data_IF_209594514808
#
_entry.id   IF_209594514808
#
_cell.length_a   1.000
_cell.length_b   1.000
_cell.length_c   1.000
_cell.angle_alpha   90.00
_cell.angle_beta   90.00
_cell.angle_gamma   90.00
#
_symmetry.space_group_name_H-M   'P 1'
#
loop_
_entity.id
_entity.type
_entity.pdbx_description
1 polymer ?
#
# COMPACT_ATOMS: atom_id res chain seq x y z
N UNK A 1 -1.04 7.18 2.43
CA UNK A 1 -2.16 5.71 2.30
C UNK A 1 -3.00 5.78 1.23
N UNK A 2 -2.80 5.72 -0.03
CA UNK A 2 -3.93 5.86 -1.46
C UNK A 2 -4.28 4.42 -1.31
N UNK A 3 -5.69 3.77 -0.96
CA UNK A 3 -5.96 2.47 -0.96
C UNK A 3 -7.54 3.05 -2.06
N UNK A 4 -7.44 2.12 -2.38
CA UNK A 4 -8.82 2.08 -3.84
C UNK A 4 -8.89 3.34 -4.72
N UNK A 5 -7.67 3.68 -5.04
CA UNK A 5 -7.90 5.18 -5.95
C UNK A 5 -7.76 4.52 -7.54
N UNK A 6 -7.61 3.53 -7.82
CA UNK A 6 -7.41 3.26 -8.86
C UNK A 6 -6.24 3.68 -9.99
N UNK A 7 -5.17 3.78 -9.20
CA UNK A 7 -3.75 4.51 -9.27
C UNK A 7 -3.13 3.35 -10.70
N UNK A 8 -2.73 2.92 -11.65
CA UNK A 8 -2.01 2.49 -12.37
C UNK A 8 -0.86 3.08 -12.50
N UNK A 9 0.27 1.86 -13.41
CA UNK A 9 1.33 1.80 -13.16
C UNK A 9 2.62 1.61 -12.71
N UNK A 10 3.34 1.20 -13.04
CA UNK A 10 4.70 0.74 -12.26
C UNK A 10 5.05 1.70 -11.28
N UNK A 11 5.26 1.42 -10.15
CA UNK A 11 5.82 2.22 -8.97
C UNK A 11 6.98 2.56 -9.07
N UNK A 12 7.67 3.90 -9.32
CA UNK A 12 9.21 4.06 -9.53
C UNK A 12 10.01 3.88 -8.66
N UNK A 13 11.18 3.11 -8.99
CA UNK A 13 11.98 2.71 -7.95
C UNK A 13 12.30 4.14 -6.96
N UNK A 14 12.52 5.12 -7.30
CA UNK A 14 13.15 6.63 -6.61
C UNK A 14 12.59 6.63 -5.46
N UNK A 15 10.78 6.25 -5.27
CA UNK A 15 10.10 6.28 -4.17
C UNK A 15 10.51 5.62 -3.17
N UNK A 16 11.06 4.78 -2.90
CA UNK A 16 11.90 4.07 -1.80
C UNK A 16 13.18 4.60 -1.32
N UNK A 17 13.33 5.71 -2.17
CA UNK A 17 14.68 6.67 -1.95
C UNK A 17 14.48 8.00 -0.72
N UNK A 18 13.01 8.35 -0.73
CA UNK A 18 12.42 9.47 0.13
C UNK A 18 13.05 9.13 1.81
N UNK A 19 13.60 10.07 2.08
CA UNK A 19 14.14 9.86 3.07
C UNK A 19 13.80 9.34 4.93
N UNK A 20 12.35 9.97 4.74
CA UNK A 20 11.28 9.69 5.77
C UNK A 20 10.23 8.88 5.57
N UNK A 21 10.61 7.90 4.24
CA UNK A 21 9.24 7.08 4.45
C UNK A 21 9.47 5.31 5.38
N UNK A 22 8.23 5.86 5.94
CA UNK A 22 8.05 4.73 7.48
C UNK A 22 7.06 3.60 6.14
N UNK A 23 5.74 4.18 5.79
CA UNK A 23 4.79 3.01 5.64
C UNK A 23 4.41 3.70 4.21
N UNK A 24 4.19 2.34 3.34
CA UNK A 24 3.95 2.23 2.36
C UNK A 24 2.45 1.66 2.01
N UNK A 25 1.16 2.25 1.97
CA UNK A 25 0.31 1.50 1.61
C UNK A 25 -0.77 2.20 0.82
N UNK A 26 -0.16 1.05 -0.53
CA UNK A 26 -1.06 1.52 -1.34
C UNK A 26 -2.43 0.24 -2.67
N UNK A 27 -2.25 -0.73 -1.31
CA UNK A 27 -3.13 -2.11 -1.55
C UNK A 27 -4.71 -1.52 -2.25
N UNK A 28 -5.08 -2.52 -3.11
CA UNK A 28 -6.04 -2.34 -4.14
C UNK A 28 -6.19 -1.64 -4.90
N UNK A 29 -5.43 -0.84 -5.67
CA UNK A 29 -4.90 -0.08 -6.81
C UNK A 29 -4.88 -1.02 -8.12
N UNK A 30 -4.26 -0.64 -9.09
CA UNK A 30 -4.15 -1.28 -10.24
C UNK A 30 -2.59 -0.83 -10.58
N UNK A 31 -1.79 -1.24 -9.69
CA UNK A 31 -0.47 -0.50 -10.03
C UNK A 31 0.32 -2.20 -10.52
N UNK A 32 0.91 -1.81 -11.98
CA UNK A 32 1.43 -3.04 -12.73
C UNK A 32 2.81 -3.10 -12.95
N UNK A 33 3.54 -3.77 -13.32
CA UNK A 33 4.80 -4.22 -13.86
C UNK A 33 5.76 -4.98 -12.18
N UNK A 34 7.08 -4.74 -12.65
CA UNK A 34 7.73 -5.13 -11.61
C UNK A 34 7.99 -3.87 -10.56
N UNK A 35 8.00 -4.58 -9.57
CA UNK A 35 8.69 -3.83 -8.21
C UNK A 35 9.89 -3.74 -7.72
N UNK A 36 10.35 -2.89 -7.94
CA UNK A 36 11.91 -2.25 -7.99
C UNK A 36 12.47 -1.62 -6.60
N UNK A 37 13.17 -2.57 -5.56
CA UNK A 37 13.78 -2.12 -4.38
C UNK A 37 15.03 -1.47 -4.38
N UNK A 38 15.55 -0.36 -4.78
CA UNK A 38 17.18 -0.29 -4.83
C UNK A 38 18.01 -0.68 -3.65
N UNK A 39 18.92 -0.71 -3.24
CA UNK A 39 19.66 -1.20 -1.88
C UNK A 39 19.50 0.30 -1.63
N UNK A 40 19.47 1.46 -1.54
CA UNK A 40 19.29 3.10 -1.01
C UNK A 40 17.88 3.05 -0.25
N UNK A 41 17.72 1.83 0.58
CA UNK A 41 16.40 2.29 1.59
C UNK A 41 16.70 2.74 2.69
N UNK A 42 15.96 3.57 3.32
CA UNK A 42 16.37 4.67 4.40
C UNK A 42 15.98 3.47 5.56
N UNK A 43 16.75 3.51 6.34
CA UNK A 43 16.32 2.51 7.87
C UNK A 43 15.37 3.00 8.57
N UNK A 44 14.57 3.80 7.98
CA UNK A 44 13.10 4.24 8.55
C UNK A 44 12.18 3.39 7.65
N UNK A 45 11.69 2.95 6.75
CA UNK A 45 11.32 2.28 6.27
C UNK A 45 10.50 1.02 7.25
N UNK A 46 9.25 0.66 7.45
CA UNK A 46 8.96 -0.57 8.28
C UNK A 46 8.02 -1.03 7.42
N UNK A 47 7.14 -0.66 6.69
CA UNK A 47 6.40 -1.76 5.60
C UNK A 47 5.74 -1.24 4.43
N UNK A 48 5.83 -2.11 3.58
CA UNK A 48 5.10 -1.97 2.05
C UNK A 48 3.98 -2.94 1.68
N UNK A 49 3.11 -2.03 1.67
CA UNK A 49 1.58 -3.03 1.28
C UNK A 49 0.68 -2.55 -0.04
N UNK A 50 1.30 -3.41 -0.65
CA UNK A 50 0.76 -3.02 -2.17
C UNK A 50 -0.39 -4.58 -2.32
N UNK A 51 -1.08 -5.48 -1.59
CA UNK A 51 -2.06 -6.20 -1.61
C UNK A 51 -2.86 -5.74 -3.06
N UNK A 52 -3.27 -7.06 -3.79
CA UNK A 52 -4.65 -6.56 -4.52
C UNK A 52 -3.79 -5.39 -5.64
N UNK A 53 -3.43 -5.86 -6.00
CA UNK A 53 -2.45 -4.99 -7.04
C UNK A 53 -2.35 -6.00 -8.55
N UNK A 54 -1.64 -5.62 -9.47
CA UNK A 54 -1.44 -6.36 -10.99
C UNK A 54 0.27 -6.56 -10.95
N UNK A 55 1.18 -6.36 -9.72
CA UNK A 55 2.45 -6.34 -9.99
C UNK A 55 2.74 -7.90 -10.36
N UNK A 56 4.02 -7.66 -11.38
CA UNK A 56 4.04 -9.32 -11.98
C UNK A 56 5.68 -10.48 -11.37
N UNK A 57 6.47 -8.98 -10.68
CA UNK A 57 7.63 -9.26 -9.89
C UNK A 57 8.42 -8.41 -9.07
N UNK A 58 8.97 -8.76 -8.35
CA UNK A 58 9.83 -8.35 -6.94
C UNK A 58 11.49 -8.70 -7.35
N UNK A 59 11.86 -7.44 -7.27
CA UNK A 59 13.31 -7.20 -7.39
C UNK A 59 13.52 -6.51 -6.21
N UNK A 60 14.13 -6.70 -5.28
CA UNK A 60 14.18 -6.46 -4.00
C UNK A 60 15.53 -6.92 -3.57
N UNK A 61 16.29 -6.17 -2.94
CA UNK A 61 17.85 -6.78 -1.81
C UNK A 61 17.26 -8.17 -0.99
N UNK A 62 18.12 -9.14 -1.04
CA UNK A 62 18.08 -10.56 -0.56
C UNK A 62 17.63 -10.49 1.16
N UNK A 63 18.47 -9.45 1.59
CA UNK A 63 18.30 -8.92 3.17
C UNK A 63 17.61 -7.56 3.22
N UNK A 64 16.57 -7.34 4.19
CA UNK A 64 15.91 -6.21 4.53
C UNK A 64 15.16 -6.32 6.03
N UNK A 65 15.06 -5.05 6.30
CA UNK A 65 14.39 -5.27 7.66
C UNK A 65 12.75 -4.88 7.70
N UNK A 66 12.01 -4.30 6.64
CA UNK A 66 10.83 -3.97 6.74
C UNK A 66 10.17 -4.99 6.18
N UNK A 67 8.87 -5.13 6.43
CA UNK A 67 7.62 -5.88 5.85
C UNK A 67 7.09 -5.67 4.28
N UNK A 68 7.46 -6.53 3.16
CA UNK A 68 6.79 -6.68 2.42
C UNK A 68 5.46 -7.33 2.53
N UNK A 69 4.18 -6.72 1.63
CA UNK A 69 3.17 -7.68 1.56
C UNK A 69 2.82 -7.10 0.08
N UNK A 70 2.75 -8.67 -0.66
CA UNK A 70 2.33 -8.82 -2.48
C UNK A 70 1.13 -9.61 -2.42
N UNK A 71 0.46 -10.18 -1.26
CA UNK A 71 -0.66 -11.08 -1.49
C UNK A 71 -1.78 -10.46 -2.51
N UNK A 72 -2.38 -11.28 -3.27
CA UNK A 72 -3.39 -11.09 -4.17
C UNK A 72 -2.48 -9.95 -6.15
N UNK A 73 -1.44 -10.63 -5.92
CA UNK A 73 -0.91 -10.01 -6.98
C UNK A 73 -0.15 -11.36 -7.72
N UNK A 74 -0.42 -10.77 -9.29
CA UNK A 74 0.35 -11.79 -10.20
C UNK A 74 1.48 -12.79 -9.53
N UNK A 75 2.45 -11.89 -9.07
CA UNK A 75 4.09 -12.55 -8.13
C UNK A 75 4.01 -13.39 -7.42
N UNK A 76 3.01 -13.36 -6.74
CA UNK A 76 2.48 -14.65 -5.86
C UNK A 76 1.40 -15.72 -6.40
N UNK A 77 1.14 -15.65 -7.70
CA UNK A 77 -0.23 -16.59 -8.48
C UNK A 77 1.04 -17.67 -8.83
N UNK A 78 2.18 -17.57 -8.92
CA UNK A 78 3.34 -18.58 -9.80
C UNK A 78 3.33 -19.74 -8.15
N UNK A 79 2.82 -21.05 -8.83
CA UNK A 79 2.78 -22.59 -7.86
C UNK A 79 4.25 -22.61 -7.62
N UNK A 80 4.51 -22.83 -6.52
CA UNK A 80 5.46 -23.28 -5.90
C UNK A 80 6.55 -21.69 -5.33
N UNK A 81 6.12 -20.80 -5.81
CA UNK A 81 6.77 -19.37 -4.42
C UNK A 81 6.05 -19.11 -3.14
N UNK A 82 7.07 -19.60 -1.98
CA UNK A 82 6.76 -20.05 -0.89
C UNK A 82 7.35 -18.52 -0.40
N UNK A 83 7.40 -17.18 -1.01
CA UNK A 83 7.83 -16.22 -0.52
C UNK A 83 7.36 -15.46 0.81
N UNK A 84 8.31 -14.83 1.59
CA UNK A 84 7.39 -14.24 2.66
C UNK A 84 6.48 -13.55 2.41
N UNK A 85 6.83 -12.78 1.05
CA UNK A 85 5.86 -11.07 0.59
C UNK A 85 4.23 -11.79 0.54
N UNK A 86 4.08 -13.61 0.03
CA UNK A 86 3.20 -13.60 -0.31
C UNK A 86 2.51 -14.29 0.49
N UNK A 87 2.81 -14.05 1.87
CA UNK A 87 2.05 -14.43 2.60
C UNK A 87 1.64 -13.38 3.95
N UNK A 88 0.29 -13.49 4.39
CA UNK A 88 -0.76 -12.12 4.70
C UNK A 88 0.18 -12.35 5.80
N UNK A 89 0.49 -10.68 6.80
CA UNK A 89 0.98 -10.45 8.43
C UNK A 89 0.12 -11.00 8.91
N UNK A 90 0.46 -11.65 10.00
CA UNK A 90 0.11 -12.16 11.32
C UNK A 90 -0.77 -10.84 11.26
N UNK A 91 -2.00 -10.81 12.20
CA UNK A 91 -2.89 -10.08 12.53
C UNK A 91 -2.80 -8.49 12.97
N UNK A 92 -1.26 -8.83 13.10
CA UNK A 92 -1.00 -7.32 14.54
C UNK A 92 -0.38 -6.47 13.41
N UNK A 93 -0.78 -5.69 12.32
CA UNK A 93 -0.57 -4.79 11.47
C UNK A 93 -1.40 -4.12 10.76
N UNK A 94 -2.76 -4.39 11.77
CA UNK A 94 -3.83 -3.07 10.91
C UNK A 94 -3.58 -2.39 11.77
N UNK A 95 -2.40 -1.24 11.15
CA UNK A 95 -2.25 0.11 11.23
C UNK A 95 -3.54 0.23 10.02
N UNK A 96 -4.53 0.20 10.77
CA UNK A 96 -5.59 1.08 11.08
C UNK A 96 -5.83 2.34 12.15
N UNK A 97 -5.60 3.63 11.32
CA UNK A 97 -5.72 4.77 12.16
C UNK A 97 -6.84 3.96 12.97
N UNK A 98 -6.62 4.28 14.80
CA UNK A 98 -8.51 3.71 15.14
C UNK A 98 -9.06 4.77 14.76
N UNK A 99 -10.07 4.43 13.52
CA UNK A 99 -11.15 5.71 13.71
C UNK A 99 -11.89 5.78 14.82
N UNK A 100 -11.01 6.85 15.81
CA UNK A 100 -11.85 7.29 16.56
C UNK A 100 -13.18 7.51 16.39
N UNK A 101 -14.45 5.98 17.03
CA UNK A 101 -15.37 6.17 17.59
C UNK A 101 -15.93 7.17 16.77
N UNK A 102 -15.92 7.73 15.31
CA UNK A 102 -17.06 8.35 14.43
C UNK A 102 -18.49 7.89 14.70
N UNK A 103 -19.18 8.82 15.25
CA UNK A 103 -20.84 8.23 15.27
C UNK A 103 -20.64 7.87 14.28
N UNK A 104 -22.13 6.83 13.95
CA UNK A 104 -22.59 6.39 12.51
C UNK A 104 -23.38 7.61 11.72
N UNK A 105 -22.82 7.57 10.41
CA UNK A 105 -23.28 8.75 9.84
C UNK A 105 -23.01 10.36 10.16
N UNK A 106 -22.24 11.02 10.11
CA UNK A 106 -22.02 12.26 10.49
C UNK A 106 -22.16 13.04 8.93
N UNK A 107 -21.69 12.69 7.45
CA UNK A 107 -21.44 12.96 6.28
C UNK A 107 -22.77 13.21 5.61
N UNK A 108 -23.20 14.36 4.76
CA UNK A 108 -24.25 14.40 4.07
C UNK A 108 -23.86 13.80 2.59
N UNK A 109 -24.79 13.23 2.03
CA UNK A 109 -24.51 12.43 0.82
C UNK A 109 -23.71 13.22 -0.30
N UNK A 110 -22.47 12.55 -0.71
CA UNK A 110 -21.77 12.60 -1.39
C UNK A 110 -20.13 13.34 -0.62
N UNK A 111 -20.35 13.54 0.54
CA UNK A 111 -18.84 13.73 1.41
C UNK A 111 -18.31 12.39 2.11
N UNK A 112 -17.01 12.60 2.15
CA UNK A 112 -15.96 11.24 2.68
C UNK A 112 -15.50 11.61 4.09
N UNK A 113 -15.77 10.42 4.98
CA UNK A 113 -15.53 10.90 6.38
C UNK A 113 -13.95 10.81 6.82
N UNK A 114 -13.42 11.81 6.96
CA UNK A 114 -11.67 11.89 7.77
C UNK A 114 -11.17 10.70 8.63
N UNK A 115 -9.91 10.38 8.88
CA UNK A 115 -9.57 10.01 10.24
C UNK A 115 -9.56 10.75 11.48
N UNK A 116 -9.94 11.88 11.07
CA UNK A 116 -10.31 13.09 11.94
C UNK A 116 -11.97 13.24 12.22
N UNK A 117 -12.85 12.48 11.70
CA UNK A 117 -14.35 12.66 11.97
C UNK A 117 -14.72 14.18 11.13
N UNK A 118 -14.02 14.28 10.15
CA UNK A 118 -14.62 16.00 9.42
C UNK A 118 -15.24 15.10 8.07
N UNK A 119 -16.27 15.85 7.17
CA UNK A 119 -16.48 15.36 6.04
C UNK A 119 -16.08 16.55 5.05
N UNK A 120 -15.57 15.90 4.05
CA UNK A 120 -15.37 16.55 2.84
C UNK A 120 -15.75 16.41 1.18
N UNK A 121 -15.50 17.10 0.58
CA UNK A 121 -15.95 16.70 -0.71
C UNK A 121 -14.62 15.81 -1.31
N UNK A 122 -14.63 15.31 -2.41
CA UNK A 122 -14.03 14.44 -2.70
C UNK A 122 -13.45 15.20 -3.76
N UNK A 123 -11.86 15.43 -3.95
CA UNK A 123 -11.86 16.54 -5.67
C UNK A 123 -11.38 15.47 -6.69
N UNK A 124 -12.71 15.41 -7.35
CA UNK A 124 -12.90 14.93 -8.48
C UNK A 124 -12.44 16.37 -9.34
N UNK A 125 -11.19 15.61 -9.77
CA UNK A 125 -10.53 16.22 -11.87
C UNK A 125 -11.10 15.39 -12.69
N UNK A 126 -11.63 16.07 -13.62
CA UNK A 126 -11.64 15.78 -15.46
C UNK A 126 -10.34 15.97 -16.05
N UNK A 127 -9.44 15.08 -16.67
CA UNK A 127 -8.68 15.09 -17.59
C UNK A 127 -8.96 16.19 -18.45
#
# INVERSE_FOLDING_TARGET
MMENTKLQGPVPATFFNLQNLQTVVLKRNQLNGTLVIGPSITNQLQIIDLQNNAISDFNGPETYNYEVVLVGNPVCEETGKTDTYCKPPPLTSLYSTPLKNCPPNPCRSGQILSPTCRCALPYTGTL
#
